data_IF_910791464732
#
_entry.id   IF_910791464732
#
_cell.length_a   1.000
_cell.length_b   1.000
_cell.length_c   1.000
_cell.angle_alpha   90.00
_cell.angle_beta   90.00
_cell.angle_gamma   90.00
#
_symmetry.space_group_name_H-M   'P 1'
#
loop_
_entity.id
_entity.type
_entity.pdbx_description
1 polymer ?
#
# COMPACT_ATOMS: atom_id res chain seq x y z
N UNK A 1 13.86 -4.31 -10.88
CA UNK A 1 13.25 -4.53 -9.69
C UNK A 1 14.15 -5.16 -8.15
N UNK A 2 13.77 -4.52 -7.16
CA UNK A 2 14.73 -4.30 -5.99
C UNK A 2 14.87 -6.13 -5.53
N UNK A 3 15.98 -6.89 -5.88
CA UNK A 3 16.37 -8.32 -5.23
C UNK A 3 15.39 -8.67 -4.42
N UNK A 4 15.09 -8.11 -2.87
CA UNK A 4 14.40 -8.40 -1.70
C UNK A 4 12.96 -8.60 -2.56
N UNK A 5 12.33 -8.31 -3.46
CA UNK A 5 10.64 -8.21 -4.37
C UNK A 5 11.16 -9.30 -4.59
N UNK A 6 12.05 -10.05 -5.36
CA UNK A 6 11.66 -11.07 -6.29
C UNK A 6 11.40 -12.27 -5.61
N UNK A 7 11.78 -12.58 -4.41
CA UNK A 7 11.08 -13.45 -3.58
C UNK A 7 10.01 -14.24 -3.41
N UNK A 8 9.25 -12.84 -4.17
CA UNK A 8 7.43 -12.79 -4.09
C UNK A 8 7.22 -13.64 -5.49
N UNK A 9 7.89 -13.59 -6.45
CA UNK A 9 7.49 -14.30 -7.87
C UNK A 9 8.62 -15.66 -8.18
N UNK A 10 7.41 -16.62 -7.26
CA UNK A 10 8.10 -18.21 -7.31
C UNK A 10 7.87 -18.43 -9.01
N UNK A 11 7.35 -18.01 -9.97
CA UNK A 11 6.57 -18.46 -11.45
C UNK A 11 7.59 -17.45 -11.96
N UNK A 12 8.25 -16.56 -11.63
CA UNK A 12 9.45 -15.43 -12.52
C UNK A 12 8.70 -14.04 -12.82
N UNK A 13 10.08 -13.51 -12.99
CA UNK A 13 9.55 -12.34 -13.42
C UNK A 13 10.01 -11.55 -15.03
N UNK A 14 9.50 -12.19 -15.37
CA UNK A 14 9.43 -12.00 -17.39
C UNK A 14 8.34 -10.96 -17.64
N UNK A 15 8.26 -9.88 -18.31
CA UNK A 15 7.66 -9.24 -18.90
C UNK A 15 6.15 -9.14 -18.03
N UNK A 16 6.25 -8.88 -16.37
CA UNK A 16 4.92 -8.87 -15.50
C UNK A 16 4.46 -7.31 -15.70
N UNK A 17 3.21 -7.04 -15.70
CA UNK A 17 2.88 -5.84 -15.60
C UNK A 17 2.70 -5.47 -14.63
N UNK A 18 2.73 -4.02 -14.37
CA UNK A 18 2.61 -3.38 -12.85
C UNK A 18 1.35 -3.61 -12.33
N UNK A 19 0.24 -3.84 -12.67
CA UNK A 19 -0.86 -4.73 -12.00
C UNK A 19 -0.54 -5.78 -11.60
N UNK A 20 -0.34 -6.82 -12.16
CA UNK A 20 0.39 -7.74 -11.39
C UNK A 20 1.65 -8.11 -10.47
N UNK A 21 2.62 -7.07 -10.42
CA UNK A 21 3.77 -6.52 -9.94
C UNK A 21 2.75 -6.01 -8.56
N UNK A 22 2.21 -5.27 -8.58
CA UNK A 22 1.45 -4.84 -7.37
C UNK A 22 0.70 -5.71 -6.80
N UNK A 23 -0.73 -6.34 -7.25
CA UNK A 23 -1.42 -7.40 -7.18
C UNK A 23 -0.42 -8.36 -6.11
N UNK A 24 0.80 -9.11 -6.65
CA UNK A 24 0.85 -10.03 -6.05
C UNK A 24 2.20 -9.75 -4.76
N UNK A 25 2.60 -8.63 -4.78
CA UNK A 25 3.16 -7.83 -3.57
C UNK A 25 2.10 -7.53 -2.77
N UNK A 26 0.97 -7.05 -3.26
CA UNK A 26 -0.52 -6.85 -1.82
C UNK A 26 -0.75 -8.08 -1.04
N UNK A 27 -0.35 -9.45 -2.19
CA UNK A 27 -0.78 -10.85 -1.54
C UNK A 27 -0.02 -11.40 -0.60
N UNK A 28 1.69 -11.33 -1.07
CA UNK A 28 2.47 -12.18 -0.46
C UNK A 28 3.64 -11.38 0.34
N UNK A 29 3.88 -10.10 -0.11
CA UNK A 29 4.81 -9.37 0.63
C UNK A 29 4.40 -9.30 2.03
N UNK A 30 5.61 -9.47 3.17
CA UNK A 30 5.79 -9.26 4.33
C UNK A 30 6.19 -7.94 4.48
N UNK A 31 5.88 -7.34 5.85
CA UNK A 31 6.10 -5.73 6.42
C UNK A 31 7.18 -6.26 6.52
N UNK A 32 8.31 -5.09 6.22
CA UNK A 32 8.33 -3.89 5.54
C UNK A 32 8.41 -4.07 4.47
N UNK A 33 8.49 -5.07 3.62
CA UNK A 33 8.87 -5.09 2.34
C UNK A 33 8.08 -4.48 1.37
N UNK A 34 6.75 -4.82 2.03
CA UNK A 34 5.55 -3.80 0.97
C UNK A 34 6.33 -2.64 0.85
N UNK A 35 6.51 -1.59 2.27
CA UNK A 35 7.38 -0.63 1.57
C UNK A 35 8.42 -0.20 0.84
N UNK A 36 9.04 -1.32 0.40
CA UNK A 36 10.46 -1.33 -0.50
C UNK A 36 9.52 -1.33 -2.07
N UNK A 37 8.24 -1.63 -2.29
CA UNK A 37 7.60 -1.56 -3.53
C UNK A 37 7.76 0.71 -4.38
N UNK A 38 8.48 0.65 -5.25
CA UNK A 38 8.26 1.56 -5.77
C UNK A 38 7.31 2.36 -5.53
N UNK A 39 7.19 3.63 -5.22
CA UNK A 39 5.99 4.34 -4.75
C UNK A 39 5.10 4.62 -5.51
N UNK A 40 5.95 5.15 -7.04
CA UNK A 40 5.29 5.94 -8.09
C UNK A 40 4.31 4.90 -8.85
N UNK A 41 4.51 3.57 -8.85
CA UNK A 41 4.59 2.04 -9.35
C UNK A 41 3.17 1.88 -8.32
N UNK A 42 3.19 2.10 -7.37
CA UNK A 42 2.30 1.60 -6.51
C UNK A 42 0.95 2.71 -7.02
N UNK A 43 1.31 3.79 -6.55
CA UNK A 43 0.36 4.82 -6.52
C UNK A 43 -0.28 5.24 -8.34
N UNK A 44 0.50 4.81 -9.31
CA UNK A 44 -0.12 4.71 -10.53
C UNK A 44 -1.21 3.28 -10.71
N UNK A 45 -0.84 2.00 -10.05
CA UNK A 45 -1.80 1.13 -10.61
C UNK A 45 -2.24 1.01 -9.58
N UNK A 46 -2.77 0.87 -7.94
CA UNK A 46 -3.46 0.82 -6.74
C UNK A 46 -5.28 1.37 -7.38
N UNK A 47 -5.18 2.45 -8.13
CA UNK A 47 -6.75 2.52 -8.23
C UNK A 47 -7.29 1.42 -9.39
N UNK A 48 -6.08 0.66 -9.82
CA UNK A 48 -7.11 0.06 -11.26
C UNK A 48 -7.22 -1.06 -10.34
N UNK A 49 -6.79 -1.10 -9.50
CA UNK A 49 -6.88 -3.51 -8.60
C UNK A 49 -8.13 -3.03 -8.20
N UNK A 50 -9.28 -4.14 -7.91
CA UNK A 50 -10.20 -4.48 -7.13
C UNK A 50 -9.34 -5.13 -5.53
N UNK A 51 -8.91 -4.04 -4.63
CA UNK A 51 -8.98 -4.68 -3.54
C UNK A 51 -9.77 -5.96 -2.45
N UNK A 52 -10.75 -5.71 -2.96
CA UNK A 52 -11.70 -6.82 -2.15
C UNK A 52 -11.50 -7.96 -2.86
N UNK A 53 -11.06 -8.18 -3.57
CA UNK A 53 -10.60 -9.67 -4.43
C UNK A 53 -9.31 -10.36 -4.40
N UNK A 54 -8.02 -9.17 -3.89
CA UNK A 54 -6.95 -9.79 -3.82
C UNK A 54 -6.92 -10.45 -2.12
N UNK A 55 -5.92 -11.86 -2.70
CA UNK A 55 -5.71 -12.66 -1.93
C UNK A 55 -5.04 -12.09 -0.16
N UNK A 56 -5.34 -11.35 0.20
CA UNK A 56 -4.87 -11.08 1.90
C UNK A 56 -5.24 -10.43 2.66
N UNK A 57 -5.08 -10.72 3.97
CA UNK A 57 -5.44 -9.59 5.01
C UNK A 57 -6.60 -8.88 4.89
N UNK A 58 -7.63 -9.00 5.74
CA UNK A 58 -8.68 -7.84 5.83
C UNK A 58 -7.72 -6.31 6.77
N UNK A 59 -6.59 -6.67 7.60
CA UNK A 59 -6.34 -5.58 8.28
C UNK A 59 -5.35 -4.56 6.89
N UNK A 60 -4.93 -5.65 6.43
CA UNK A 60 -4.05 -4.98 4.93
C UNK A 60 -4.92 -4.06 3.77
N UNK A 61 -6.00 -5.07 3.21
CA UNK A 61 -6.87 -4.23 2.80
C UNK A 61 -7.42 -2.77 3.34
N UNK A 62 -7.65 -2.87 4.84
CA UNK A 62 -7.90 -1.45 5.75
C UNK A 62 -6.95 -0.76 5.23
N UNK A 63 -5.46 -1.55 5.32
CA UNK A 63 -4.14 -0.30 5.70
C UNK A 63 -4.33 0.56 4.45
N UNK A 64 -4.18 -0.31 3.41
CA UNK A 64 -4.32 0.38 1.68
C UNK A 64 -5.27 1.23 1.53
N UNK A 65 -6.38 0.79 1.93
CA UNK A 65 -7.99 1.41 1.49
C UNK A 65 -7.83 3.35 2.49
N UNK A 66 -7.16 2.68 3.68
CA UNK A 66 -7.20 4.34 4.26
C UNK A 66 -5.88 5.08 3.72
N UNK A 67 -4.37 4.52 3.58
CA UNK A 67 -3.59 5.00 2.58
C UNK A 67 -4.45 5.91 1.17
N UNK A 68 -5.15 5.14 0.55
CA UNK A 68 -5.58 5.98 -1.02
C UNK A 68 -5.34 7.22 -1.11
N UNK A 69 -6.57 8.14 -0.37
CA UNK A 69 -6.77 9.67 -0.01
C UNK A 69 -5.08 9.91 -0.02
N UNK A 70 -4.58 9.52 0.49
CA UNK A 70 -2.91 10.21 1.32
C UNK A 70 -2.53 10.03 -0.21
N UNK A 71 -2.10 9.23 -0.72
CA UNK A 71 -1.12 9.06 -1.96
C UNK A 71 -1.40 10.32 -3.43
N UNK A 72 -2.65 10.74 -3.32
CA UNK A 72 -2.58 11.88 -4.43
C UNK A 72 -1.59 12.91 -4.08
N UNK A 73 -1.16 13.68 -2.99
CA UNK A 73 -0.32 14.50 -2.73
C UNK A 73 1.08 13.93 -1.77
N UNK A 74 1.06 12.83 -1.74
CA UNK A 74 2.66 12.37 -1.17
C UNK A 74 3.10 12.25 -2.70
N UNK A 75 4.33 11.97 -2.56
CA UNK A 75 5.55 11.74 -3.28
C UNK A 75 6.37 10.39 -2.81
N UNK A 76 6.67 9.60 -1.71
CA UNK A 76 7.00 8.76 -1.34
C UNK A 76 6.11 7.91 -0.02
N UNK A 77 6.32 6.65 0.22
CA UNK A 77 5.94 6.20 1.30
C UNK A 77 5.72 6.81 2.55
N UNK A 78 6.75 7.21 2.85
CA UNK A 78 6.81 7.82 4.58
C UNK A 78 5.76 9.01 4.62
N UNK A 79 5.71 10.14 3.54
CA UNK A 79 5.14 10.86 3.34
C UNK A 79 3.41 10.65 3.29
N UNK A 80 3.30 9.63 2.91
CA UNK A 80 1.96 9.21 2.84
C UNK A 80 1.77 8.49 4.08
N UNK A 81 2.21 7.72 4.70
CA UNK A 81 2.15 7.16 5.95
C UNK A 81 1.99 8.54 7.01
N UNK A 82 2.65 9.55 7.39
CA UNK A 82 2.50 10.23 7.98
C UNK A 82 1.43 11.26 7.94
N UNK A 83 1.02 11.82 6.62
CA UNK A 83 -0.11 12.41 6.79
C UNK A 83 -1.50 11.94 7.21
N UNK A 84 -1.73 10.64 6.64
CA UNK A 84 -2.65 9.61 6.88
C UNK A 84 -2.48 9.49 8.74
N UNK A 85 -1.81 8.72 9.59
CA UNK A 85 -1.77 9.10 10.52
C UNK A 85 -2.02 10.36 11.57
N UNK A 86 -0.95 11.50 11.38
CA UNK A 86 -1.96 12.80 11.65
C UNK A 86 -3.11 13.21 11.49
N UNK A 87 -3.76 12.53 10.18
CA UNK A 87 -5.51 12.76 10.44
C UNK A 87 -6.23 11.87 11.00
N UNK A 88 -5.86 10.40 11.33
CA UNK A 88 -6.24 9.51 12.47
C UNK A 88 -6.27 9.90 13.81
N UNK A 89 -4.64 10.89 14.44
CA UNK A 89 -4.40 11.65 16.03
C UNK A 89 -5.48 12.57 15.99
N UNK A 90 -5.89 13.63 14.57
CA UNK A 90 -6.32 14.77 14.79
C UNK A 90 -8.22 14.01 14.80
N UNK A 91 -8.58 13.09 14.70
CA UNK A 91 -9.98 12.45 14.62
C UNK A 91 -10.03 12.15 16.08
N UNK A 92 -8.68 11.40 16.45
CA UNK A 92 -8.60 10.97 18.13
C UNK A 92 -9.06 11.80 18.57
N UNK A 93 -8.37 12.88 18.54
CA UNK A 93 -8.30 14.22 19.70
C UNK A 93 -9.74 15.11 19.59
N UNK A 94 -10.64 14.82 18.90
CA UNK A 94 -11.44 15.65 18.64
C UNK A 94 -12.21 14.83 19.25
N UNK A 95 -12.36 13.35 19.05
CA UNK A 95 -13.54 12.37 19.58
C UNK A 95 -13.44 13.03 21.49
N UNK A 96 -11.90 12.48 21.39
CA UNK A 96 -12.33 12.73 23.42
C UNK A 96 -12.19 14.34 23.74
N UNK A 97 -12.23 15.36 22.76
CA UNK A 97 -12.37 16.90 23.35
C UNK A 97 -13.98 17.21 23.25
N UNK A 98 -14.71 16.00 22.59
CA UNK A 98 -16.12 16.41 22.69
C UNK A 98 -16.96 15.21 24.27
N UNK A 99 -15.85 15.20 24.96
CA UNK A 99 -16.00 14.21 26.13
C UNK A 99 -15.98 15.44 27.60
#
# INVERSE_FOLDING_TARGET
MRKILKKYFWDGTENISDEYFIRRMLEYASFPDLLKIPFHKFKSTINKLNLDKIRTSEARKKFVKYLLPYLKDANDWENAILKSTEDISKTIKKIFADY
#
